data_IF_015089217561
#
_entry.id   IF_015089217561
#
_cell.length_a   1.000
_cell.length_b   1.000
_cell.length_c   1.000
_cell.angle_alpha   90.00
_cell.angle_beta   90.00
_cell.angle_gamma   90.00
#
_symmetry.space_group_name_H-M   'P 1'
#
loop_
_entity.id
_entity.type
_entity.pdbx_description
1 polymer ?
2 non-polymer ?
3 non-polymer ?
4 water ?
#
# COMPACT_ATOMS: atom_id res chain seq x y z
N UNK A 4 -29.58 10.16 -3.77
CA UNK A 4 -28.18 9.85 -4.26
C UNK A 4 -27.51 8.84 -3.33
N UNK A 5 -27.53 7.52 -3.63
CA UNK A 5 -27.10 6.51 -2.67
C UNK A 5 -25.59 6.57 -2.42
N UNK A 6 -25.14 6.20 -1.22
CA UNK A 6 -23.69 6.14 -0.94
C UNK A 6 -23.11 4.88 -1.54
N UNK A 7 -21.90 4.94 -2.12
CA UNK A 7 -21.36 3.76 -2.76
C UNK A 7 -20.92 2.69 -1.78
N UNK A 8 -20.96 1.43 -2.26
CA UNK A 8 -20.48 0.22 -1.55
C UNK A 8 -19.08 -0.13 -2.04
N UNK A 9 -18.70 0.36 -3.24
CA UNK A 9 -17.41 0.04 -3.86
C UNK A 9 -17.00 1.15 -4.85
N UNK A 10 -15.73 1.55 -4.81
CA UNK A 10 -15.15 2.61 -5.68
C UNK A 10 -14.01 1.96 -6.45
N UNK A 11 -13.57 2.63 -7.49
CA UNK A 11 -12.34 2.22 -8.19
C UNK A 11 -11.31 3.30 -7.96
N UNK A 12 -10.10 2.82 -7.83
CA UNK A 12 -8.93 3.66 -7.48
C UNK A 12 -7.89 3.38 -8.53
N UNK A 13 -7.37 4.44 -9.12
CA UNK A 13 -6.21 4.38 -10.04
C UNK A 13 -4.96 4.72 -9.23
N UNK A 14 -3.94 3.90 -9.38
CA UNK A 14 -2.59 4.16 -8.82
C UNK A 14 -1.62 4.27 -9.98
N UNK A 15 -0.92 5.38 -10.08
CA UNK A 15 0.17 5.52 -11.06
C UNK A 15 1.50 5.72 -10.37
N UNK A 16 2.57 5.15 -10.89
CA UNK A 16 3.93 5.47 -10.45
C UNK A 16 4.77 5.70 -11.70
N UNK A 17 5.49 6.82 -11.70
CA UNK A 17 6.41 7.15 -12.80
C UNK A 17 7.62 7.87 -12.30
N UNK A 18 8.78 7.31 -12.57
CA UNK A 18 10.05 8.02 -12.41
C UNK A 18 10.29 8.75 -13.74
N UNK A 19 10.17 10.07 -13.69
CA UNK A 19 10.19 10.96 -14.87
C UNK A 19 11.62 11.22 -15.34
N UNK A 20 12.66 10.78 -14.59
CA UNK A 20 14.05 10.97 -15.03
C UNK A 20 14.38 12.43 -15.25
N UNK A 21 13.77 13.31 -14.45
CA UNK A 21 14.06 14.77 -14.43
C UNK A 21 13.85 15.37 -15.82
N UNK A 22 12.90 14.84 -16.59
CA UNK A 22 12.54 15.37 -17.91
C UNK A 22 11.08 15.71 -17.89
N UNK A 23 10.65 16.79 -18.57
CA UNK A 23 9.23 17.08 -18.71
C UNK A 23 8.55 15.95 -19.46
N UNK A 24 7.25 15.73 -19.21
CA UNK A 24 6.52 14.67 -19.89
C UNK A 24 6.20 15.08 -21.32
N UNK A 25 5.81 14.13 -22.19
CA UNK A 25 5.37 14.47 -23.53
C UNK A 25 3.98 15.12 -23.48
N UNK A 26 3.47 15.57 -24.62
CA UNK A 26 2.21 16.35 -24.64
C UNK A 26 1.01 15.46 -24.31
N UNK A 27 1.08 14.15 -24.55
CA UNK A 27 -0.06 13.26 -24.26
C UNK A 27 0.38 12.09 -23.37
N UNK A 28 -0.26 11.93 -22.20
CA UNK A 28 0.07 10.84 -21.24
C UNK A 28 -1.23 10.09 -20.88
N UNK A 29 -2.30 10.27 -21.68
CA UNK A 29 -3.61 9.64 -21.42
C UNK A 29 -3.56 8.10 -21.33
N UNK A 30 -2.65 7.45 -22.06
CA UNK A 30 -2.47 5.97 -22.06
C UNK A 30 -2.25 5.48 -20.63
N UNK A 31 -1.52 6.26 -19.83
CA UNK A 31 -1.26 5.92 -18.41
C UNK A 31 -2.59 5.79 -17.65
N UNK A 32 -3.42 6.82 -17.68
CA UNK A 32 -4.67 6.89 -16.89
C UNK A 32 -5.66 5.86 -17.42
N UNK A 33 -5.52 5.47 -18.67
CA UNK A 33 -6.41 4.47 -19.31
C UNK A 33 -5.90 3.05 -19.11
N UNK A 34 -4.77 2.81 -18.43
CA UNK A 34 -4.25 1.44 -18.21
C UNK A 34 -4.09 0.73 -19.56
N UNK A 35 -3.45 1.40 -20.52
CA UNK A 35 -3.15 0.88 -21.88
C UNK A 35 -1.64 0.65 -22.02
N UNK A 36 -1.25 -0.50 -22.58
CA UNK A 36 0.15 -0.78 -22.89
C UNK A 36 0.37 -2.24 -22.75
N UNK A 37 1.30 -2.63 -21.87
CA UNK A 37 1.64 -4.05 -21.62
C UNK A 37 1.12 -4.47 -20.26
N UNK A 38 0.96 -5.78 -20.06
CA UNK A 38 0.56 -6.36 -18.79
C UNK A 38 -0.91 -6.61 -18.76
N UNK A 39 -1.50 -6.43 -17.58
CA UNK A 39 -2.95 -6.58 -17.34
C UNK A 39 -3.59 -5.22 -17.59
N UNK A 40 -4.19 -5.04 -18.77
CA UNK A 40 -4.67 -3.75 -19.25
C UNK A 40 -6.21 -3.70 -19.12
N UNK A 41 -6.69 -2.48 -19.19
CA UNK A 41 -8.11 -2.17 -18.96
C UNK A 41 -8.84 -2.29 -20.31
N UNK A 42 -10.05 -2.84 -20.29
CA UNK A 42 -10.92 -3.02 -21.48
C UNK A 42 -11.24 -1.66 -22.11
N UNK A 43 -11.22 -1.60 -23.44
CA UNK A 43 -11.54 -0.35 -24.19
C UNK A 43 -12.94 0.16 -23.84
N UNK A 44 -13.86 -0.74 -23.52
CA UNK A 44 -15.25 -0.36 -23.25
C UNK A 44 -15.34 0.51 -21.98
N UNK A 45 -14.29 0.54 -21.15
CA UNK A 45 -14.26 1.30 -19.87
C UNK A 45 -13.64 2.67 -20.04
N UNK A 46 -13.14 3.02 -21.21
CA UNK A 46 -12.27 4.22 -21.36
C UNK A 46 -12.93 5.49 -20.86
N UNK A 47 -14.25 5.64 -21.03
CA UNK A 47 -14.89 6.92 -20.63
C UNK A 47 -15.34 6.88 -19.17
N UNK A 48 -15.22 5.75 -18.50
CA UNK A 48 -15.73 5.58 -17.12
C UNK A 48 -14.64 6.11 -16.20
N UNK A 49 -14.88 7.19 -15.45
CA UNK A 49 -13.83 7.73 -14.61
C UNK A 49 -13.65 6.78 -13.42
N UNK A 50 -12.41 6.66 -12.95
CA UNK A 50 -12.14 6.10 -11.63
C UNK A 50 -12.64 7.12 -10.62
N UNK A 51 -12.94 6.65 -9.42
CA UNK A 51 -13.40 7.55 -8.34
C UNK A 51 -12.27 8.41 -7.81
N UNK A 52 -11.10 7.80 -7.64
CA UNK A 52 -9.90 8.45 -7.07
C UNK A 52 -8.73 8.08 -7.97
N UNK A 53 -7.91 9.07 -8.34
CA UNK A 53 -6.62 8.89 -9.04
C UNK A 53 -5.51 9.30 -8.10
N UNK A 54 -4.55 8.40 -7.88
CA UNK A 54 -3.39 8.70 -7.02
C UNK A 54 -2.17 8.57 -7.88
N UNK A 55 -1.40 9.65 -8.01
CA UNK A 55 -0.28 9.77 -8.98
C UNK A 55 1.04 10.00 -8.23
N UNK A 56 1.92 8.99 -8.23
CA UNK A 56 3.23 9.06 -7.56
C UNK A 56 4.27 9.29 -8.63
N UNK A 57 5.03 10.35 -8.49
CA UNK A 57 6.21 10.59 -9.35
C UNK A 57 7.50 10.58 -8.51
N UNK A 58 8.59 10.31 -9.23
CA UNK A 58 9.98 10.36 -8.71
C UNK A 58 10.79 11.07 -9.78
N UNK A 59 11.85 11.76 -9.36
CA UNK A 59 12.68 12.54 -10.30
C UNK A 59 11.77 13.49 -11.10
N UNK A 60 10.79 14.09 -10.42
CA UNK A 60 9.77 14.94 -11.06
C UNK A 60 10.31 16.36 -11.15
N UNK A 61 10.53 16.89 -12.38
CA UNK A 61 11.16 18.20 -12.53
C UNK A 61 10.18 19.37 -12.52
N UNK A 62 8.89 19.05 -12.45
CA UNK A 62 7.82 20.05 -12.61
C UNK A 62 7.49 20.71 -11.27
N UNK A 63 6.95 21.92 -11.32
CA UNK A 63 6.31 22.50 -10.12
C UNK A 63 5.00 21.74 -9.86
N UNK A 64 4.46 21.85 -8.65
CA UNK A 64 3.17 21.25 -8.31
C UNK A 64 2.13 21.81 -9.28
N UNK A 65 2.18 23.13 -9.50
CA UNK A 65 1.21 23.77 -10.39
C UNK A 65 1.31 23.16 -11.80
N UNK A 66 2.51 23.05 -12.35
CA UNK A 66 2.69 22.56 -13.74
C UNK A 66 2.15 21.12 -13.84
N UNK A 67 2.42 20.30 -12.85
CA UNK A 67 2.00 18.86 -12.91
C UNK A 67 0.48 18.76 -12.73
N UNK A 68 -0.09 19.50 -11.78
CA UNK A 68 -1.55 19.51 -11.57
C UNK A 68 -2.29 19.88 -12.86
N UNK A 69 -1.80 20.92 -13.56
CA UNK A 69 -2.32 21.40 -14.86
C UNK A 69 -2.43 20.20 -15.81
N UNK A 70 -1.31 19.51 -16.01
CA UNK A 70 -1.19 18.37 -16.96
C UNK A 70 -2.12 17.24 -16.52
N UNK A 71 -2.12 16.91 -15.24
CA UNK A 71 -2.98 15.81 -14.75
C UNK A 71 -4.45 16.15 -14.99
N UNK A 72 -4.89 17.31 -14.53
CA UNK A 72 -6.34 17.62 -14.59
C UNK A 72 -6.81 17.67 -16.05
N UNK A 73 -6.02 18.28 -16.92
CA UNK A 73 -6.27 18.36 -18.39
C UNK A 73 -6.43 16.94 -18.94
N UNK A 74 -5.48 16.06 -18.65
CA UNK A 74 -5.43 14.66 -19.17
C UNK A 74 -6.71 13.92 -18.73
N UNK A 75 -7.11 14.05 -17.47
CA UNK A 75 -8.34 13.37 -16.98
C UNK A 75 -9.56 14.00 -17.63
N UNK A 76 -9.59 15.34 -17.74
CA UNK A 76 -10.74 16.03 -18.40
C UNK A 76 -10.89 15.55 -19.86
N UNK A 77 -9.79 15.44 -20.60
CA UNK A 77 -9.84 14.95 -21.99
C UNK A 77 -10.39 13.52 -22.05
N UNK A 78 -9.99 12.66 -21.12
CA UNK A 78 -10.46 11.25 -21.08
C UNK A 78 -11.93 11.17 -20.69
N UNK A 79 -12.32 11.85 -19.63
CA UNK A 79 -13.59 11.53 -18.90
C UNK A 79 -14.64 12.60 -19.12
N UNK A 80 -14.24 13.78 -19.58
CA UNK A 80 -15.03 15.04 -19.57
C UNK A 80 -15.42 15.45 -18.15
N UNK A 81 -14.69 15.01 -17.14
CA UNK A 81 -14.92 15.39 -15.73
C UNK A 81 -13.76 16.25 -15.25
N UNK A 82 -14.07 17.35 -14.59
CA UNK A 82 -13.06 18.20 -13.92
C UNK A 82 -12.84 17.67 -12.50
N UNK A 83 -11.70 17.05 -12.27
CA UNK A 83 -11.41 16.38 -10.98
C UNK A 83 -11.06 17.43 -9.95
N UNK A 84 -11.38 17.17 -8.68
CA UNK A 84 -10.98 18.01 -7.54
C UNK A 84 -9.65 17.52 -6.97
N UNK A 85 -8.81 18.45 -6.56
CA UNK A 85 -7.53 18.12 -5.90
C UNK A 85 -7.80 17.83 -4.42
N UNK A 86 -7.54 16.61 -3.99
CA UNK A 86 -7.70 16.20 -2.57
C UNK A 86 -6.45 16.62 -1.83
N UNK A 87 -5.28 16.32 -2.41
CA UNK A 87 -4.00 16.57 -1.73
C UNK A 87 -2.86 16.54 -2.73
N UNK A 88 -1.82 17.27 -2.44
CA UNK A 88 -0.54 17.20 -3.17
C UNK A 88 0.56 17.40 -2.15
N UNK A 89 1.57 16.58 -2.21
CA UNK A 89 2.72 16.68 -1.28
C UNK A 89 3.98 16.27 -2.00
N UNK A 90 5.02 17.08 -1.86
CA UNK A 90 6.32 16.89 -2.54
C UNK A 90 7.45 16.90 -1.52
N UNK A 91 8.34 15.90 -1.60
CA UNK A 91 9.64 15.90 -0.89
C UNK A 91 10.69 15.84 -1.97
N UNK A 92 11.47 16.89 -2.09
CA UNK A 92 12.52 16.98 -3.12
C UNK A 92 11.85 16.79 -4.48
N UNK A 93 12.11 15.70 -5.17
CA UNK A 93 11.53 15.45 -6.51
C UNK A 93 10.60 14.22 -6.46
N UNK A 94 10.14 13.86 -5.25
CA UNK A 94 9.17 12.76 -5.00
C UNK A 94 7.81 13.38 -4.71
N UNK A 95 6.79 13.03 -5.47
CA UNK A 95 5.53 13.76 -5.34
C UNK A 95 4.35 12.79 -5.34
N UNK A 96 3.33 13.17 -4.63
CA UNK A 96 2.05 12.44 -4.65
C UNK A 96 0.92 13.45 -4.90
N UNK A 97 0.05 13.11 -5.84
CA UNK A 97 -1.19 13.87 -6.13
C UNK A 97 -2.38 12.95 -5.94
N UNK A 98 -3.40 13.40 -5.24
CA UNK A 98 -4.70 12.71 -5.14
C UNK A 98 -5.78 13.60 -5.73
N UNK A 99 -6.48 13.04 -6.73
CA UNK A 99 -7.58 13.68 -7.45
C UNK A 99 -8.82 12.81 -7.25
N UNK A 100 -9.98 13.43 -7.08
CA UNK A 100 -11.24 12.67 -6.96
C UNK A 100 -12.36 13.30 -7.76
N UNK A 101 -13.35 12.49 -8.16
CA UNK A 101 -14.61 12.97 -8.76
C UNK A 101 -15.15 14.11 -7.90
N UNK A 102 -15.76 15.17 -8.49
CA UNK A 102 -16.37 16.23 -7.70
C UNK A 102 -17.49 15.75 -6.77
N UNK A 103 -18.20 14.69 -7.13
CA UNK A 103 -19.31 14.14 -6.31
C UNK A 103 -18.76 13.57 -4.99
N UNK A 104 -17.45 13.35 -4.86
CA UNK A 104 -16.83 12.75 -3.65
C UNK A 104 -16.32 13.81 -2.67
N UNK A 105 -16.42 15.09 -3.02
CA UNK A 105 -15.77 16.15 -2.23
C UNK A 105 -16.25 16.15 -0.77
N UNK A 106 -17.52 15.85 -0.54
CA UNK A 106 -18.13 15.86 0.82
C UNK A 106 -18.18 14.44 1.40
N UNK A 107 -17.56 13.45 0.72
CA UNK A 107 -17.36 12.09 1.28
C UNK A 107 -15.91 11.97 1.82
N UNK A 108 -15.05 12.90 1.45
CA UNK A 108 -13.61 12.85 1.77
C UNK A 108 -13.32 13.80 2.92
N UNK A 109 -12.72 13.30 3.98
CA UNK A 109 -12.38 14.17 5.12
C UNK A 109 -11.09 13.70 5.75
N UNK A 110 -10.62 14.40 6.78
CA UNK A 110 -9.45 13.98 7.58
C UNK A 110 -8.24 13.76 6.66
N UNK A 111 -7.98 14.70 5.77
CA UNK A 111 -6.89 14.57 4.79
C UNK A 111 -5.58 14.82 5.54
N UNK A 112 -4.63 13.89 5.44
CA UNK A 112 -3.28 14.01 6.06
C UNK A 112 -2.23 13.83 4.97
N UNK A 113 -1.10 14.53 5.12
CA UNK A 113 0.08 14.36 4.22
C UNK A 113 1.28 14.26 5.14
N UNK A 114 2.29 13.53 4.69
CA UNK A 114 3.57 13.46 5.43
C UNK A 114 4.66 12.98 4.48
N UNK A 115 5.88 13.04 4.93
CA UNK A 115 7.04 12.58 4.16
C UNK A 115 8.04 12.00 5.16
N UNK A 116 8.85 11.09 4.68
CA UNK A 116 10.01 10.53 5.41
C UNK A 116 11.23 10.67 4.52
N UNK A 117 12.32 11.18 5.04
CA UNK A 117 13.64 11.23 4.39
C UNK A 117 14.42 10.00 4.83
N UNK A 118 14.91 9.16 3.92
CA UNK A 118 15.66 7.94 4.35
C UNK A 118 17.18 8.21 4.40
N UNK A 119 17.95 7.39 5.12
CA UNK A 119 19.42 7.47 5.11
C UNK A 119 19.97 8.54 6.05
N UNK A 120 21.30 8.58 6.23
CA UNK A 120 22.03 9.48 7.18
C UNK A 120 23.23 10.09 6.42
N UNK A 121 23.38 11.43 6.47
CA UNK A 121 24.54 12.21 5.98
C UNK A 121 24.72 12.03 4.45
N UNK A 122 25.69 11.21 4.01
CA UNK A 122 25.86 10.70 2.62
C UNK A 122 24.50 10.41 1.97
N UNK A 123 23.73 9.51 2.62
CA UNK A 123 22.56 8.80 2.05
C UNK A 123 21.26 9.57 2.35
N UNK A 124 21.31 10.68 3.12
CA UNK A 124 20.16 11.62 3.28
C UNK A 124 20.30 12.76 2.27
N UNK A 125 19.33 12.90 1.36
CA UNK A 125 19.26 14.09 0.52
C UNK A 125 18.45 13.89 -0.74
N UNK A 126 18.18 12.66 -1.16
CA UNK A 126 17.19 12.59 -2.25
C UNK A 126 16.14 11.46 -2.22
N UNK A 127 16.31 10.44 -1.38
CA UNK A 127 15.42 9.24 -1.30
C UNK A 127 14.48 9.39 -0.10
N UNK A 128 13.32 8.76 -0.17
CA UNK A 128 12.34 8.76 0.91
C UNK A 128 10.98 8.56 0.34
N UNK A 129 9.98 9.07 1.03
CA UNK A 129 8.59 8.76 0.66
C UNK A 129 7.72 9.96 0.97
N UNK A 130 6.64 10.09 0.22
CA UNK A 130 5.53 10.99 0.55
C UNK A 130 4.28 10.14 0.70
N UNK A 131 3.31 10.67 1.42
CA UNK A 131 2.06 9.94 1.63
C UNK A 131 0.90 10.82 1.86
N UNK A 132 -0.27 10.24 1.64
CA UNK A 132 -1.58 10.88 1.82
C UNK A 132 -2.49 9.87 2.48
N UNK A 133 -3.26 10.30 3.47
CA UNK A 133 -4.41 9.52 3.94
C UNK A 133 -5.67 10.39 4.01
N UNK A 134 -6.82 9.72 3.99
CA UNK A 134 -8.10 10.41 4.24
C UNK A 134 -9.15 9.35 4.52
N UNK A 135 -10.28 9.83 4.99
CA UNK A 135 -11.51 9.03 5.11
C UNK A 135 -12.33 9.23 3.85
N UNK A 136 -12.84 8.14 3.30
CA UNK A 136 -13.87 8.13 2.28
C UNK A 136 -15.10 7.51 2.94
N UNK A 137 -16.06 8.35 3.32
CA UNK A 137 -17.19 7.90 4.18
C UNK A 137 -16.59 7.12 5.36
N UNK A 138 -16.97 5.88 5.58
CA UNK A 138 -16.55 5.14 6.78
C UNK A 138 -15.26 4.35 6.55
N UNK A 139 -14.58 4.57 5.42
CA UNK A 139 -13.40 3.77 5.02
C UNK A 139 -12.16 4.65 5.03
N UNK A 140 -11.10 4.20 5.72
CA UNK A 140 -9.80 4.89 5.77
C UNK A 140 -8.91 4.40 4.60
N UNK A 141 -8.29 5.35 3.91
CA UNK A 141 -7.46 5.06 2.72
C UNK A 141 -6.10 5.71 2.97
N UNK A 142 -5.04 4.96 2.77
CA UNK A 142 -3.64 5.45 2.80
C UNK A 142 -2.92 5.18 1.51
N UNK A 143 -1.99 6.08 1.16
CA UNK A 143 -1.25 6.02 -0.12
C UNK A 143 0.17 6.45 0.16
N UNK A 144 1.12 5.62 -0.23
CA UNK A 144 2.56 5.89 -0.03
C UNK A 144 3.26 5.81 -1.38
N UNK A 145 3.95 6.89 -1.75
CA UNK A 145 4.83 6.95 -2.93
C UNK A 145 6.25 7.00 -2.41
N UNK A 146 7.06 5.95 -2.61
CA UNK A 146 8.47 5.94 -2.14
C UNK A 146 9.41 5.80 -3.30
N UNK A 147 10.56 6.47 -3.18
CA UNK A 147 11.74 6.35 -4.07
C UNK A 147 12.83 5.76 -3.22
N UNK A 148 13.07 4.44 -3.31
CA UNK A 148 14.03 3.78 -2.42
C UNK A 148 15.43 3.81 -3.05
N UNK A 149 16.42 3.41 -2.26
CA UNK A 149 17.85 3.40 -2.63
C UNK A 149 18.01 2.65 -3.94
N UNK A 150 18.84 3.19 -4.83
CA UNK A 150 19.13 2.57 -6.16
C UNK A 150 20.32 1.58 -6.05
N UNK A 151 20.48 0.77 -7.06
CA UNK A 151 21.68 -0.06 -7.21
C UNK A 151 21.35 -1.51 -6.92
N UNK A 152 21.75 -2.40 -7.82
CA UNK A 152 21.52 -3.85 -7.68
C UNK A 152 22.06 -4.43 -6.35
N UNK A 153 23.14 -3.83 -5.83
CA UNK A 153 23.88 -4.35 -4.66
C UNK A 153 23.19 -3.97 -3.34
N UNK A 154 22.18 -3.08 -3.39
CA UNK A 154 21.64 -2.41 -2.18
C UNK A 154 20.20 -2.87 -1.80
N UNK A 155 19.88 -4.13 -1.97
CA UNK A 155 18.51 -4.57 -1.65
C UNK A 155 18.28 -4.44 -0.12
N UNK A 156 19.32 -4.67 0.69
CA UNK A 156 19.19 -4.56 2.15
C UNK A 156 18.88 -3.12 2.54
N UNK A 157 19.54 -2.15 1.91
CA UNK A 157 19.28 -0.70 2.13
C UNK A 157 17.82 -0.41 1.79
N UNK A 158 17.34 -0.93 0.67
CA UNK A 158 15.93 -0.72 0.29
C UNK A 158 15.04 -1.24 1.42
N UNK A 159 15.34 -2.42 1.95
CA UNK A 159 14.47 -3.02 2.99
C UNK A 159 14.49 -2.11 4.22
N UNK A 160 15.65 -1.54 4.51
CA UNK A 160 15.81 -0.60 5.63
C UNK A 160 14.99 0.66 5.35
N UNK A 161 15.00 1.16 4.10
CA UNK A 161 14.26 2.37 3.72
C UNK A 161 12.78 2.08 3.98
N UNK A 162 12.29 0.92 3.53
CA UNK A 162 10.90 0.48 3.76
C UNK A 162 10.55 0.54 5.26
N UNK A 163 11.40 -0.02 6.12
CA UNK A 163 11.05 -0.07 7.57
C UNK A 163 11.03 1.37 8.12
N UNK A 164 11.99 2.22 7.75
CA UNK A 164 11.96 3.63 8.22
C UNK A 164 10.70 4.35 7.75
N UNK A 165 10.28 4.15 6.50
CA UNK A 165 9.06 4.80 6.01
C UNK A 165 7.85 4.33 6.82
N UNK A 166 7.77 3.01 6.97
CA UNK A 166 6.69 2.28 7.68
C UNK A 166 6.55 2.85 9.10
N UNK A 167 7.70 3.05 9.77
CA UNK A 167 7.73 3.48 11.18
C UNK A 167 7.36 4.95 11.30
N UNK A 168 7.87 5.80 10.42
CA UNK A 168 7.94 7.26 10.68
C UNK A 168 6.96 8.07 9.86
N UNK A 169 6.30 7.50 8.86
CA UNK A 169 5.31 8.27 8.11
C UNK A 169 4.06 8.40 8.97
N UNK A 170 3.71 9.64 9.31
CA UNK A 170 2.63 9.93 10.27
C UNK A 170 1.36 10.26 9.50
N UNK A 171 0.60 9.24 9.16
CA UNK A 171 -0.69 9.39 8.45
C UNK A 171 -1.77 8.75 9.29
N UNK A 172 -3.02 9.03 8.96
CA UNK A 172 -4.18 8.39 9.57
C UNK A 172 -4.41 8.88 10.97
N UNK A 173 -5.16 8.09 11.74
CA UNK A 173 -5.76 8.54 13.02
C UNK A 173 -4.66 8.46 14.09
N UNK A 174 -4.18 9.62 14.57
CA UNK A 174 -3.09 9.69 15.59
C UNK A 174 -3.51 9.00 16.88
N UNK A 175 -4.87 8.80 17.19
CA UNK A 175 -5.32 8.07 18.40
C UNK A 175 -4.92 6.61 18.31
N UNK A 176 -4.60 6.14 17.10
CA UNK A 176 -4.15 4.73 16.93
C UNK A 176 -2.67 4.64 17.24
N UNK A 177 -2.26 5.04 18.45
CA UNK A 177 -0.84 5.33 18.75
C UNK A 177 0.03 4.09 18.68
N UNK A 178 -0.38 2.86 19.02
CA UNK A 178 0.51 1.72 18.87
C UNK A 178 0.73 1.25 17.43
N UNK A 179 -0.01 1.82 16.50
CA UNK A 179 -0.10 1.23 15.14
C UNK A 179 0.65 2.11 14.15
N UNK A 180 1.42 1.45 13.29
CA UNK A 180 2.07 2.12 12.15
C UNK A 180 1.11 2.12 10.96
N UNK A 181 1.57 2.71 9.87
CA UNK A 181 0.68 2.84 8.68
C UNK A 181 0.24 1.47 8.18
N UNK A 182 0.95 0.37 8.47
CA UNK A 182 0.53 -0.96 7.93
C UNK A 182 -0.72 -1.48 8.68
N UNK A 183 -1.23 -0.76 9.67
CA UNK A 183 -2.48 -1.14 10.39
C UNK A 183 -3.48 0.00 10.45
N UNK A 184 -3.17 1.20 9.97
CA UNK A 184 -4.09 2.35 10.20
C UNK A 184 -5.25 2.44 9.20
N UNK A 185 -5.21 1.68 8.11
CA UNK A 185 -6.10 1.93 6.95
C UNK A 185 -6.83 0.66 6.53
N UNK A 186 -8.11 0.84 6.20
CA UNK A 186 -8.91 -0.22 5.55
C UNK A 186 -8.13 -0.71 4.31
N UNK A 187 -7.61 0.23 3.55
CA UNK A 187 -6.86 -0.07 2.31
C UNK A 187 -5.63 0.81 2.29
N UNK A 188 -4.46 0.19 2.18
CA UNK A 188 -3.16 0.89 2.08
C UNK A 188 -2.53 0.52 0.74
N UNK A 189 -2.17 1.53 -0.04
CA UNK A 189 -1.50 1.32 -1.34
C UNK A 189 -0.10 1.86 -1.19
N UNK A 190 0.88 1.07 -1.53
CA UNK A 190 2.29 1.50 -1.45
C UNK A 190 2.92 1.25 -2.82
N UNK A 191 3.47 2.28 -3.39
CA UNK A 191 3.94 2.25 -4.78
C UNK A 191 5.17 3.15 -4.87
N UNK A 192 5.80 3.15 -6.04
CA UNK A 192 6.89 4.06 -6.36
C UNK A 192 7.99 3.37 -7.13
N UNK A 193 9.12 4.06 -7.24
CA UNK A 193 10.38 3.48 -7.71
C UNK A 193 11.04 2.79 -6.53
N UNK A 194 10.61 1.55 -6.28
CA UNK A 194 11.12 0.76 -5.15
C UNK A 194 12.54 0.28 -5.46
N UNK A 195 12.94 0.27 -6.71
CA UNK A 195 14.36 0.16 -7.12
C UNK A 195 14.91 -1.24 -6.92
N UNK A 196 14.06 -2.25 -6.69
CA UNK A 196 14.53 -3.65 -6.65
C UNK A 196 14.83 -4.12 -8.09
N UNK A 197 15.88 -4.93 -8.22
CA UNK A 197 16.44 -5.31 -9.52
C UNK A 197 16.30 -6.81 -9.78
N UNK A 198 16.52 -7.14 -11.05
CA UNK A 198 16.64 -8.55 -11.51
C UNK A 198 18.07 -8.94 -11.24
N UNK A 199 18.29 -9.80 -10.24
CA UNK A 199 19.64 -10.17 -9.75
C UNK A 199 20.15 -11.35 -10.56
N UNK A 200 20.72 -11.07 -11.72
CA UNK A 200 21.36 -12.05 -12.60
C UNK A 200 22.75 -11.49 -12.89
N UNK A 201 23.72 -12.34 -13.33
CA UNK A 201 25.06 -11.85 -13.62
C UNK A 201 25.01 -10.81 -14.74
N UNK A 202 25.86 -9.79 -14.68
CA UNK A 202 25.82 -8.61 -15.61
C UNK A 202 26.16 -9.05 -17.03
N UNK A 203 26.90 -10.14 -17.19
CA UNK A 203 27.28 -10.71 -18.52
C UNK A 203 26.12 -11.49 -19.13
N UNK A 204 25.02 -11.68 -18.39
CA UNK A 204 23.74 -12.18 -18.95
C UNK A 204 22.85 -11.03 -19.51
N UNK A 205 23.34 -9.81 -19.63
CA UNK A 205 22.50 -8.68 -20.02
C UNK A 205 21.80 -8.96 -21.34
N UNK A 206 22.53 -9.47 -22.34
CA UNK A 206 21.94 -9.60 -23.69
C UNK A 206 20.95 -10.75 -23.63
N UNK A 207 21.20 -11.76 -22.80
CA UNK A 207 20.27 -12.91 -22.63
C UNK A 207 18.97 -12.39 -22.03
N UNK A 208 19.08 -11.54 -21.01
CA UNK A 208 17.86 -10.93 -20.39
C UNK A 208 17.06 -10.17 -21.44
N UNK A 209 17.73 -9.34 -22.24
CA UNK A 209 17.07 -8.55 -23.30
C UNK A 209 16.31 -9.46 -24.27
N UNK A 210 16.93 -10.56 -24.70
CA UNK A 210 16.29 -11.50 -25.66
C UNK A 210 15.09 -12.18 -24.98
N UNK A 211 15.17 -12.49 -23.68
CA UNK A 211 14.00 -13.02 -22.93
C UNK A 211 12.86 -11.98 -22.95
N UNK A 212 13.18 -10.70 -22.71
CA UNK A 212 12.14 -9.63 -22.76
C UNK A 212 11.50 -9.51 -24.16
N UNK A 213 12.29 -9.56 -25.22
CA UNK A 213 11.78 -9.49 -26.60
C UNK A 213 10.81 -10.66 -26.88
N UNK A 214 11.02 -11.81 -26.26
CA UNK A 214 10.17 -13.01 -26.42
C UNK A 214 8.97 -12.94 -25.45
N UNK A 215 8.91 -11.93 -24.61
CA UNK A 215 7.85 -11.82 -23.58
C UNK A 215 7.85 -13.03 -22.66
N UNK A 216 9.04 -13.51 -22.30
CA UNK A 216 9.24 -14.68 -21.44
C UNK A 216 9.84 -14.15 -20.14
N UNK A 217 8.99 -13.84 -19.17
CA UNK A 217 9.42 -13.12 -17.95
C UNK A 217 9.73 -14.11 -16.82
N UNK A 218 9.36 -15.38 -16.93
CA UNK A 218 9.40 -16.31 -15.78
C UNK A 218 10.81 -16.39 -15.18
N UNK A 219 11.85 -16.57 -15.99
CA UNK A 219 13.23 -16.76 -15.49
C UNK A 219 13.78 -15.42 -15.00
N UNK A 220 13.18 -14.30 -15.38
CA UNK A 220 13.61 -13.01 -14.82
C UNK A 220 12.90 -12.76 -13.48
N UNK A 221 11.57 -12.93 -13.43
CA UNK A 221 10.81 -12.67 -12.17
C UNK A 221 11.34 -13.57 -11.04
N UNK A 222 11.81 -14.78 -11.35
CA UNK A 222 12.36 -15.70 -10.32
C UNK A 222 13.61 -15.10 -9.69
N UNK A 223 14.21 -14.07 -10.31
CA UNK A 223 15.38 -13.37 -9.72
C UNK A 223 15.04 -11.93 -9.32
N UNK A 224 13.77 -11.54 -9.40
CA UNK A 224 13.38 -10.16 -9.01
C UNK A 224 13.60 -10.04 -7.49
N UNK A 225 14.34 -9.02 -7.08
CA UNK A 225 14.71 -8.93 -5.66
C UNK A 225 13.48 -8.63 -4.79
N UNK A 226 12.49 -7.92 -5.30
CA UNK A 226 11.32 -7.62 -4.45
C UNK A 226 10.56 -8.93 -4.22
N UNK A 227 10.32 -9.72 -5.25
CA UNK A 227 9.63 -11.03 -5.07
C UNK A 227 10.44 -11.91 -4.10
N UNK A 228 11.76 -12.01 -4.24
CA UNK A 228 12.57 -12.93 -3.43
C UNK A 228 12.63 -12.41 -2.02
N UNK A 229 12.82 -11.10 -1.82
CA UNK A 229 12.89 -10.56 -0.45
C UNK A 229 11.54 -10.76 0.26
N UNK A 230 10.44 -10.53 -0.48
CA UNK A 230 9.07 -10.73 0.06
C UNK A 230 8.90 -12.21 0.46
N UNK A 231 9.37 -13.14 -0.37
CA UNK A 231 9.17 -14.60 -0.11
C UNK A 231 9.97 -15.02 1.13
N UNK A 232 11.09 -14.33 1.41
CA UNK A 232 11.92 -14.61 2.62
C UNK A 232 11.49 -13.71 3.79
N UNK A 233 10.38 -12.97 3.65
CA UNK A 233 9.78 -12.14 4.72
C UNK A 233 10.77 -11.08 5.18
N UNK A 234 11.51 -10.51 4.25
CA UNK A 234 12.50 -9.46 4.57
C UNK A 234 11.89 -8.09 4.41
N UNK A 235 10.77 -7.97 3.71
CA UNK A 235 10.19 -6.65 3.35
C UNK A 235 8.75 -6.89 2.92
N UNK A 236 7.91 -5.87 3.07
CA UNK A 236 6.52 -5.85 2.60
C UNK A 236 5.76 -7.09 3.12
N UNK A 237 6.00 -7.50 4.35
CA UNK A 237 5.25 -8.63 4.94
C UNK A 237 3.77 -8.26 4.95
N UNK A 238 2.94 -9.18 4.51
CA UNK A 238 1.45 -9.09 4.54
C UNK A 238 0.91 -8.10 3.52
N UNK A 239 1.74 -7.71 2.53
CA UNK A 239 1.27 -6.96 1.35
C UNK A 239 1.03 -7.90 0.17
N UNK A 240 0.21 -7.43 -0.78
CA UNK A 240 -0.14 -8.16 -2.02
C UNK A 240 0.43 -7.40 -3.21
N UNK A 241 0.76 -8.11 -4.29
CA UNK A 241 1.10 -7.49 -5.58
C UNK A 241 0.48 -8.38 -6.62
N UNK A 242 -0.11 -7.77 -7.66
CA UNK A 242 -0.65 -8.49 -8.84
C UNK A 242 0.51 -9.13 -9.58
N UNK A 243 0.26 -10.25 -10.28
CA UNK A 243 1.29 -10.89 -11.12
C UNK A 243 1.76 -9.88 -12.14
N UNK A 244 3.07 -9.85 -12.36
CA UNK A 244 3.72 -8.99 -13.37
C UNK A 244 3.73 -9.68 -14.73
N UNK A 245 3.11 -9.04 -15.71
CA UNK A 245 2.96 -9.59 -17.09
C UNK A 245 3.41 -8.54 -18.10
N UNK A 246 4.14 -7.52 -17.67
CA UNK A 246 4.70 -6.45 -18.53
C UNK A 246 6.23 -6.52 -18.47
N UNK A 247 6.88 -5.97 -19.49
CA UNK A 247 8.35 -5.94 -19.57
C UNK A 247 8.90 -5.10 -18.43
N UNK A 248 10.15 -5.37 -18.02
CA UNK A 248 10.89 -4.49 -17.10
C UNK A 248 10.75 -3.03 -17.51
N UNK A 249 10.54 -2.14 -16.53
CA UNK A 249 10.19 -0.74 -16.81
C UNK A 249 11.41 0.18 -16.73
N UNK A 250 12.57 -0.41 -16.56
CA UNK A 250 13.87 0.30 -16.38
C UNK A 250 14.95 -0.63 -16.92
N UNK A 251 16.06 -0.13 -17.52
CA UNK A 251 16.36 1.24 -17.83
C UNK A 251 16.35 1.40 -19.34
N UNK A 252 15.51 2.29 -19.86
CA UNK A 252 15.35 2.47 -21.33
C UNK A 252 16.26 3.59 -21.79
N UNK A 253 16.67 3.52 -23.05
CA UNK A 253 17.10 4.72 -23.79
C UNK A 253 15.89 5.64 -23.96
N UNK A 254 16.05 6.94 -23.72
CA UNK A 254 14.95 7.89 -23.90
C UNK A 254 14.56 8.03 -25.39
N UNK A 255 13.28 8.33 -25.63
CA UNK A 255 12.64 8.70 -26.92
C UNK A 255 12.36 7.45 -27.76
N UNK A 256 12.66 6.26 -27.27
CA UNK A 256 12.21 4.99 -27.89
C UNK A 256 11.81 4.07 -26.73
N UNK A 257 11.18 2.91 -26.97
CA UNK A 257 11.18 1.80 -25.96
C UNK A 257 11.89 0.60 -26.55
N UNK A 258 12.66 0.80 -27.61
CA UNK A 258 13.23 -0.34 -28.38
C UNK A 258 14.53 -0.82 -27.73
N UNK A 259 15.11 -0.04 -26.81
CA UNK A 259 16.46 -0.34 -26.30
C UNK A 259 16.50 -0.16 -24.79
N UNK A 260 16.98 -1.19 -24.15
CA UNK A 260 17.44 -1.12 -22.74
C UNK A 260 18.89 -0.64 -22.70
N UNK A 261 19.13 0.39 -21.90
CA UNK A 261 20.47 1.01 -21.65
C UNK A 261 20.99 0.46 -20.33
N UNK A 262 21.75 -0.62 -20.35
CA UNK A 262 22.19 -1.30 -19.12
C UNK A 262 23.69 -1.18 -18.75
N UNK A 263 24.52 -0.80 -19.72
CA UNK A 263 26.00 -0.82 -19.60
C UNK A 263 26.44 0.23 -18.58
N UNK A 264 27.56 -0.03 -17.88
CA UNK A 264 28.10 0.90 -16.86
C UNK A 264 28.67 2.11 -17.60
N UNK A 265 28.44 3.28 -17.03
CA UNK A 265 28.78 4.62 -17.58
C UNK A 265 29.21 5.53 -16.43
N UNK A 266 30.02 6.58 -16.68
CA UNK A 266 30.31 7.55 -15.61
C UNK A 266 29.00 8.02 -14.97
N UNK A 267 27.98 8.28 -15.79
CA UNK A 267 26.69 8.84 -15.33
C UNK A 267 26.00 7.85 -14.39
N UNK A 268 26.29 6.55 -14.47
CA UNK A 268 25.68 5.58 -13.51
C UNK A 268 26.57 5.28 -12.30
N UNK A 269 27.67 6.01 -12.09
CA UNK A 269 28.67 5.61 -11.09
C UNK A 269 29.33 4.29 -11.43
N UNK A 270 29.45 4.01 -12.72
CA UNK A 270 30.07 2.77 -13.24
C UNK A 270 29.30 1.55 -12.74
N UNK A 271 27.98 1.68 -12.63
CA UNK A 271 27.06 0.59 -12.24
C UNK A 271 26.29 0.11 -13.47
N UNK A 272 26.10 -1.21 -13.58
CA UNK A 272 25.20 -1.80 -14.57
C UNK A 272 23.79 -1.61 -14.06
N UNK A 273 22.89 -1.35 -14.99
CA UNK A 273 21.43 -1.34 -14.70
C UNK A 273 20.79 -2.39 -15.57
N UNK A 274 20.93 -3.66 -15.23
CA UNK A 274 20.20 -4.73 -15.94
C UNK A 274 18.71 -4.42 -15.89
N UNK A 275 17.96 -4.70 -16.98
CA UNK A 275 16.52 -4.50 -17.03
C UNK A 275 15.84 -5.07 -15.78
N UNK A 276 15.02 -4.22 -15.17
CA UNK A 276 14.41 -4.49 -13.87
C UNK A 276 13.01 -3.90 -13.74
N UNK A 277 12.23 -4.52 -12.86
CA UNK A 277 10.91 -4.01 -12.47
C UNK A 277 11.08 -3.09 -11.26
N UNK A 278 11.66 -1.92 -11.49
CA UNK A 278 11.89 -0.94 -10.41
C UNK A 278 10.58 -0.35 -9.89
N UNK A 279 9.56 -0.32 -10.73
CA UNK A 279 8.38 0.57 -10.57
C UNK A 279 7.16 -0.27 -10.24
N UNK A 280 6.65 -0.19 -9.03
CA UNK A 280 5.76 -1.25 -8.46
C UNK A 280 4.57 -0.65 -7.74
N UNK A 281 3.53 -1.46 -7.62
CA UNK A 281 2.34 -1.11 -6.81
C UNK A 281 1.99 -2.32 -5.97
N UNK A 282 1.94 -2.13 -4.67
CA UNK A 282 1.52 -3.16 -3.71
C UNK A 282 0.40 -2.62 -2.85
N UNK A 283 -0.33 -3.51 -2.19
CA UNK A 283 -1.40 -3.05 -1.28
C UNK A 283 -1.57 -3.99 -0.11
N UNK A 284 -2.25 -3.48 0.90
CA UNK A 284 -2.63 -4.26 2.08
C UNK A 284 -3.96 -3.72 2.54
N UNK A 285 -4.96 -4.57 2.60
CA UNK A 285 -6.30 -4.21 3.06
C UNK A 285 -6.60 -5.06 4.30
N UNK A 286 -7.48 -4.57 5.13
CA UNK A 286 -7.92 -5.30 6.34
C UNK A 286 -8.55 -6.60 5.88
N UNK A 287 -8.50 -7.62 6.76
CA UNK A 287 -9.01 -8.94 6.42
C UNK A 287 -10.49 -8.90 6.01
N UNK A 288 -10.80 -9.64 4.93
CA UNK A 288 -12.18 -9.83 4.41
C UNK A 288 -12.80 -8.52 3.97
N UNK A 289 -11.99 -7.53 3.54
CA UNK A 289 -12.55 -6.38 2.80
C UNK A 289 -12.31 -6.66 1.33
N UNK A 290 -13.30 -6.33 0.51
CA UNK A 290 -13.22 -6.48 -0.96
C UNK A 290 -12.10 -5.59 -1.50
N UNK A 291 -11.12 -6.19 -2.20
CA UNK A 291 -10.13 -5.41 -2.98
C UNK A 291 -9.72 -6.29 -4.14
N UNK A 292 -9.95 -5.86 -5.36
CA UNK A 292 -9.61 -6.65 -6.57
C UNK A 292 -8.79 -5.79 -7.51
N UNK A 293 -7.59 -6.22 -7.83
CA UNK A 293 -6.77 -5.55 -8.84
C UNK A 293 -7.37 -5.80 -10.23
N UNK A 294 -7.71 -4.72 -10.92
CA UNK A 294 -8.37 -4.73 -12.26
C UNK A 294 -7.33 -4.57 -13.37
N UNK A 295 -6.20 -3.93 -13.08
CA UNK A 295 -5.14 -3.66 -14.08
C UNK A 295 -3.80 -3.52 -13.36
N UNK A 296 -2.74 -3.91 -14.05
CA UNK A 296 -1.36 -3.77 -13.55
C UNK A 296 -0.49 -3.91 -14.79
N UNK A 297 0.11 -2.80 -15.18
CA UNK A 297 0.87 -2.81 -16.41
C UNK A 297 1.72 -1.57 -16.58
N UNK A 298 2.30 -1.44 -17.75
CA UNK A 298 3.15 -0.28 -18.07
C UNK A 298 2.73 0.30 -19.41
N UNK A 299 2.97 1.59 -19.59
CA UNK A 299 2.66 2.23 -20.89
C UNK A 299 3.80 1.92 -21.85
N UNK A 300 3.50 1.95 -23.14
CA UNK A 300 4.48 1.72 -24.24
C UNK A 300 4.81 2.99 -25.02
N UNK A 301 4.04 4.08 -24.87
CA UNK A 301 4.07 5.26 -25.76
C UNK A 301 4.58 6.51 -25.03
N UNK A 302 5.03 6.40 -23.76
CA UNK A 302 5.53 7.57 -22.99
C UNK A 302 7.01 7.30 -22.78
N UNK A 303 7.87 8.08 -23.45
CA UNK A 303 9.30 7.72 -23.67
C UNK A 303 10.26 8.84 -23.24
N UNK A 304 9.78 9.85 -22.52
CA UNK A 304 10.64 10.98 -22.10
C UNK A 304 11.64 10.56 -21.03
N UNK A 305 11.32 9.52 -20.26
CA UNK A 305 12.13 9.05 -19.12
C UNK A 305 12.83 7.75 -19.49
N UNK A 306 13.79 7.36 -18.68
CA UNK A 306 14.45 6.05 -18.78
C UNK A 306 13.60 5.00 -18.05
N UNK A 307 12.51 5.43 -17.44
CA UNK A 307 11.48 4.51 -16.87
C UNK A 307 10.20 4.66 -17.66
N UNK A 308 9.44 3.58 -17.84
CA UNK A 308 8.04 3.66 -18.28
C UNK A 308 7.10 3.80 -17.08
N UNK A 309 6.06 4.65 -17.22
CA UNK A 309 4.96 4.70 -16.23
C UNK A 309 4.36 3.31 -15.98
N UNK A 310 3.97 3.08 -14.74
CA UNK A 310 3.21 1.88 -14.32
C UNK A 310 1.86 2.36 -13.81
N UNK A 311 0.84 1.60 -14.14
CA UNK A 311 -0.53 1.78 -13.66
C UNK A 311 -0.99 0.52 -12.95
N UNK A 312 -1.86 0.72 -11.99
CA UNK A 312 -2.67 -0.32 -11.36
C UNK A 312 -4.03 0.25 -11.02
N UNK A 313 -5.08 -0.54 -11.20
CA UNK A 313 -6.42 -0.08 -10.77
C UNK A 313 -7.03 -1.16 -9.89
N UNK A 314 -7.89 -0.70 -8.99
CA UNK A 314 -8.51 -1.55 -7.99
C UNK A 314 -9.97 -1.23 -7.82
N UNK A 315 -10.79 -2.28 -7.65
CA UNK A 315 -12.11 -2.19 -6.98
C UNK A 315 -11.88 -2.31 -5.49
N UNK A 316 -12.38 -1.36 -4.70
CA UNK A 316 -12.19 -1.39 -3.24
C UNK A 316 -13.54 -1.22 -2.54
N UNK A 317 -13.83 -2.09 -1.59
CA UNK A 317 -15.05 -1.97 -0.80
C UNK A 317 -14.95 -0.78 0.12
N UNK A 318 -16.05 -0.05 0.26
CA UNK A 318 -16.18 1.13 1.14
C UNK A 318 -17.49 0.96 1.90
N UNK A 319 -17.56 1.60 3.05
CA UNK A 319 -18.75 1.62 3.90
C UNK A 319 -19.24 3.06 4.06
N UNK A 320 -20.50 3.19 4.49
CA UNK A 320 -21.19 4.48 4.72
C UNK A 320 -20.69 5.11 6.02
N UNK A 321 -21.05 6.37 6.26
CA UNK A 321 -20.86 7.05 7.57
C UNK A 321 -22.11 6.77 8.41
N UNK A 322 -22.15 5.65 9.12
CA UNK A 322 -23.33 5.09 9.82
C UNK A 322 -23.76 5.97 11.00
N UNK A 323 -25.07 6.28 11.03
CA UNK A 323 -25.77 6.97 12.16
C UNK A 323 -26.96 6.10 12.58
N UNK A 324 -27.05 5.79 13.87
CA UNK A 324 -28.27 5.19 14.48
C UNK A 324 -28.88 6.18 15.49
N UNK A 325 -30.00 5.77 16.10
CA UNK A 325 -30.72 6.50 17.17
C UNK A 325 -29.78 6.63 18.39
N UNK A 326 -28.90 5.63 18.55
CA UNK A 326 -27.92 5.50 19.67
C UNK A 326 -26.58 6.09 19.22
N UNK A 327 -25.60 5.26 18.86
CA UNK A 327 -24.28 5.75 18.41
C UNK A 327 -24.36 6.33 17.00
N UNK A 328 -23.45 7.24 16.61
CA UNK A 328 -22.43 7.79 17.53
C UNK A 328 -22.93 8.71 18.66
N UNK A 329 -22.17 8.77 19.75
CA UNK A 329 -22.38 9.61 20.94
C UNK A 329 -22.94 8.86 22.12
N UNK A 330 -23.08 7.55 21.97
CA UNK A 330 -23.43 6.62 23.06
C UNK A 330 -23.14 5.19 22.57
N UNK A 331 -23.33 4.21 23.45
CA UNK A 331 -23.24 2.75 23.14
C UNK A 331 -24.65 2.27 22.72
N UNK A 332 -24.71 1.05 22.19
CA UNK A 332 -25.98 0.36 21.80
C UNK A 332 -26.01 -0.97 22.55
N UNK A 333 -26.57 -0.99 23.76
CA UNK A 333 -26.54 -2.15 24.69
C UNK A 333 -26.85 -3.45 23.93
N UNK A 334 -27.47 -3.38 22.74
CA UNK A 334 -27.84 -4.58 21.94
C UNK A 334 -26.62 -5.21 21.28
N UNK A 335 -25.46 -4.54 21.31
CA UNK A 335 -24.20 -4.99 20.68
C UNK A 335 -23.15 -5.36 21.70
N UNK A 336 -22.39 -6.43 21.46
CA UNK A 336 -21.22 -6.75 22.29
C UNK A 336 -20.25 -7.66 21.53
N UNK A 337 -18.98 -7.51 21.86
CA UNK A 337 -17.91 -8.39 21.32
C UNK A 337 -17.20 -9.06 22.50
N UNK A 338 -17.22 -10.38 22.51
CA UNK A 338 -16.57 -11.18 23.56
C UNK A 338 -15.47 -12.02 22.93
N UNK A 339 -14.43 -12.28 23.73
CA UNK A 339 -13.23 -13.07 23.39
C UNK A 339 -13.10 -14.24 24.37
N UNK A 340 -13.02 -15.45 23.84
CA UNK A 340 -12.90 -16.68 24.66
C UNK A 340 -11.53 -17.30 24.36
N UNK A 341 -10.90 -17.96 25.35
CA UNK A 341 -9.74 -18.87 25.15
C UNK A 341 -8.67 -18.13 24.32
N UNK A 342 -8.40 -16.85 24.57
CA UNK A 342 -7.41 -16.11 23.74
C UNK A 342 -6.01 -16.21 24.32
N UNK A 343 -5.03 -16.27 23.43
CA UNK A 343 -3.62 -16.18 23.88
C UNK A 343 -2.77 -15.60 22.75
N UNK A 344 -1.76 -14.87 23.18
CA UNK A 344 -0.72 -14.32 22.29
C UNK A 344 0.47 -15.26 22.41
N UNK A 345 1.14 -15.55 21.29
CA UNK A 345 2.42 -16.28 21.26
C UNK A 345 3.42 -15.25 20.77
N UNK A 346 4.43 -14.93 21.56
CA UNK A 346 5.40 -13.87 21.19
C UNK A 346 6.78 -14.47 21.02
N UNK A 347 7.56 -13.91 20.12
CA UNK A 347 8.97 -14.32 19.85
C UNK A 347 9.93 -13.67 20.87
N UNK A 348 9.48 -12.71 21.64
CA UNK A 348 10.33 -11.92 22.56
C UNK A 348 11.05 -12.85 23.54
N UNK A 349 12.29 -12.48 23.86
CA UNK A 349 13.11 -13.22 24.86
C UNK A 349 12.89 -12.59 26.23
N UNK A 350 12.11 -11.50 26.31
CA UNK A 350 11.92 -10.73 27.56
C UNK A 350 10.90 -11.45 28.45
N UNK A 351 10.96 -11.16 29.76
CA UNK A 351 9.97 -11.58 30.79
C UNK A 351 9.49 -10.31 31.52
N UNK A 352 8.46 -9.66 30.95
CA UNK A 352 7.61 -8.61 31.54
C UNK A 352 6.17 -9.14 31.48
N UNK A 353 5.25 -8.54 32.20
CA UNK A 353 3.81 -8.82 32.03
C UNK A 353 3.34 -8.07 30.77
N UNK A 354 2.30 -8.60 30.15
CA UNK A 354 1.69 -7.99 28.94
C UNK A 354 0.20 -7.76 29.17
N UNK A 355 -0.31 -6.69 28.58
CA UNK A 355 -1.75 -6.42 28.47
C UNK A 355 -2.09 -6.13 27.01
N UNK A 356 -3.37 -6.19 26.68
CA UNK A 356 -3.86 -5.87 25.30
C UNK A 356 -4.54 -4.50 25.27
N UNK A 357 -4.50 -3.86 24.10
CA UNK A 357 -5.36 -2.70 23.78
C UNK A 357 -6.17 -3.04 22.54
N UNK A 358 -7.48 -2.80 22.60
CA UNK A 358 -8.41 -3.02 21.49
C UNK A 358 -8.75 -1.64 20.96
N UNK A 359 -8.50 -1.41 19.68
CA UNK A 359 -8.77 -0.10 19.05
C UNK A 359 -9.69 -0.32 17.86
N UNK A 360 -10.78 0.41 17.80
CA UNK A 360 -11.71 0.31 16.64
C UNK A 360 -12.59 1.53 16.61
N UNK A 361 -12.94 1.98 15.40
CA UNK A 361 -13.92 3.08 15.16
C UNK A 361 -15.31 2.67 15.65
N UNK A 362 -15.56 1.37 15.85
CA UNK A 362 -16.86 0.88 16.40
C UNK A 362 -16.91 1.06 17.93
N UNK A 363 -15.82 1.49 18.58
CA UNK A 363 -15.77 1.77 20.05
C UNK A 363 -15.68 3.28 20.30
N UNK A 364 -16.16 3.73 21.45
CA UNK A 364 -16.08 5.18 21.77
C UNK A 364 -14.60 5.53 22.00
N UNK A 365 -13.86 4.66 22.66
CA UNK A 365 -12.40 4.81 22.74
C UNK A 365 -11.79 3.43 22.98
N UNK A 366 -10.46 3.38 22.94
CA UNK A 366 -9.74 2.09 22.98
C UNK A 366 -9.91 1.46 24.37
N UNK A 367 -9.79 0.16 24.40
CA UNK A 367 -10.02 -0.62 25.66
C UNK A 367 -8.75 -1.35 26.05
N UNK A 368 -8.37 -1.23 27.32
CA UNK A 368 -7.13 -1.83 27.89
C UNK A 368 -7.51 -3.02 28.77
N UNK A 369 -7.01 -4.22 28.43
CA UNK A 369 -7.28 -5.46 29.16
C UNK A 369 -6.45 -5.46 30.45
N UNK A 370 -6.81 -6.39 31.33
CA UNK A 370 -5.94 -6.85 32.44
C UNK A 370 -4.72 -7.55 31.84
N UNK A 371 -3.68 -7.65 32.66
CA UNK A 371 -2.48 -8.45 32.33
C UNK A 371 -2.86 -9.90 32.07
N UNK A 372 -2.28 -10.49 31.05
CA UNK A 372 -2.35 -11.92 30.81
C UNK A 372 -1.41 -12.70 31.72
N UNK A 373 -1.49 -14.02 31.67
CA UNK A 373 -0.61 -14.94 32.43
C UNK A 373 0.40 -15.58 31.49
N UNK A 374 1.67 -15.28 31.74
CA UNK A 374 2.80 -15.81 30.96
C UNK A 374 2.98 -17.29 31.26
N UNK A 375 3.04 -18.12 30.22
CA UNK A 375 3.58 -19.48 30.33
C UNK A 375 4.68 -19.66 29.29
N UNK A 376 5.45 -20.73 29.45
CA UNK A 376 6.49 -21.23 28.50
C UNK A 376 5.82 -22.15 27.48
N UNK A 377 6.03 -21.89 26.18
CA UNK A 377 5.67 -22.81 25.07
C UNK A 377 6.63 -23.98 24.96
N UNK A 378 6.23 -25.07 24.29
CA UNK A 378 7.00 -26.34 24.18
C UNK A 378 8.34 -26.10 23.46
N UNK A 379 8.39 -25.13 22.54
CA UNK A 379 9.53 -24.90 21.61
C UNK A 379 10.25 -23.59 22.00
N UNK A 380 10.17 -23.16 23.27
CA UNK A 380 10.89 -21.97 23.79
C UNK A 380 10.04 -20.70 23.94
N UNK A 381 8.87 -20.61 23.30
CA UNK A 381 8.11 -19.34 23.08
C UNK A 381 7.55 -18.76 24.39
N UNK A 382 7.29 -17.47 24.41
CA UNK A 382 6.42 -16.89 25.46
C UNK A 382 4.96 -16.98 25.00
N UNK A 383 4.08 -17.58 25.83
CA UNK A 383 2.63 -17.65 25.55
C UNK A 383 1.97 -16.78 26.60
N UNK A 384 1.22 -15.78 26.18
CA UNK A 384 0.51 -14.92 27.15
C UNK A 384 -0.95 -15.34 27.12
N UNK A 385 -1.42 -15.91 28.23
CA UNK A 385 -2.81 -16.44 28.29
C UNK A 385 -3.75 -15.36 28.82
N UNK A 386 -4.83 -15.12 28.11
CA UNK A 386 -5.90 -14.21 28.55
C UNK A 386 -7.14 -14.99 29.01
N UNK A 387 -7.16 -16.30 28.79
CA UNK A 387 -8.31 -17.21 29.00
C UNK A 387 -9.63 -16.53 28.61
N UNK A 388 -10.49 -16.31 29.60
CA UNK A 388 -11.86 -15.77 29.45
C UNK A 388 -11.86 -14.41 30.13
N UNK A 389 -10.66 -13.82 30.34
CA UNK A 389 -10.46 -12.62 31.19
C UNK A 389 -10.65 -11.33 30.36
N UNK A 390 -10.61 -11.40 29.03
CA UNK A 390 -10.62 -10.17 28.17
C UNK A 390 -11.95 -9.44 28.37
N UNK A 391 -11.97 -8.09 28.38
CA UNK A 391 -13.22 -7.36 28.56
C UNK A 391 -14.23 -7.65 27.43
N UNK A 392 -15.46 -7.27 27.75
CA UNK A 392 -16.62 -7.29 26.82
C UNK A 392 -16.63 -5.93 26.13
N UNK A 393 -16.47 -5.89 24.80
CA UNK A 393 -16.37 -4.62 24.06
C UNK A 393 -17.79 -4.19 23.72
N UNK A 394 -18.04 -2.90 23.87
CA UNK A 394 -19.38 -2.28 23.75
C UNK A 394 -19.38 -1.39 22.51
N UNK A 395 -19.81 -1.91 21.35
CA UNK A 395 -19.83 -1.09 20.16
C UNK A 395 -20.87 0.04 20.26
N UNK A 396 -20.63 1.10 19.49
CA UNK A 396 -21.45 2.34 19.44
C UNK A 396 -22.75 2.07 18.68
N UNK A 397 -22.73 1.08 17.82
CA UNK A 397 -23.86 0.71 16.92
C UNK A 397 -23.93 -0.82 16.87
N UNK A 398 -25.14 -1.38 16.98
CA UNK A 398 -25.36 -2.85 17.09
C UNK A 398 -25.90 -3.39 15.77
N UNK A 399 -26.30 -2.52 14.85
CA UNK A 399 -26.89 -2.95 13.55
C UNK A 399 -25.84 -3.86 12.91
N UNK A 400 -26.21 -5.09 12.52
CA UNK A 400 -25.26 -6.00 11.90
C UNK A 400 -24.73 -5.50 10.55
N UNK A 401 -25.52 -4.70 9.82
CA UNK A 401 -25.06 -4.13 8.53
C UNK A 401 -23.89 -3.19 8.76
N UNK A 402 -23.76 -2.67 9.97
CA UNK A 402 -22.57 -1.85 10.34
C UNK A 402 -21.51 -2.76 10.95
N UNK A 403 -21.86 -3.50 12.00
CA UNK A 403 -20.86 -4.08 12.93
C UNK A 403 -20.08 -5.17 12.19
N UNK A 404 -20.72 -5.94 11.29
CA UNK A 404 -20.01 -7.07 10.62
C UNK A 404 -18.97 -6.51 9.64
N UNK A 405 -19.06 -5.24 9.26
CA UNK A 405 -18.08 -4.57 8.36
C UNK A 405 -16.91 -3.96 9.14
N UNK A 406 -16.87 -4.09 10.46
CA UNK A 406 -15.83 -3.41 11.25
C UNK A 406 -14.65 -4.35 11.53
N UNK A 407 -13.62 -3.76 12.10
CA UNK A 407 -12.37 -4.46 12.44
C UNK A 407 -11.91 -4.01 13.82
N UNK A 408 -11.23 -4.90 14.50
CA UNK A 408 -10.60 -4.63 15.82
C UNK A 408 -9.10 -4.74 15.65
N UNK A 409 -8.39 -3.65 15.90
CA UNK A 409 -6.93 -3.64 15.96
C UNK A 409 -6.53 -4.05 17.37
N UNK A 410 -5.51 -4.89 17.48
CA UNK A 410 -5.01 -5.38 18.78
C UNK A 410 -3.55 -5.00 18.89
N UNK A 411 -3.17 -4.42 20.03
CA UNK A 411 -1.75 -4.25 20.39
C UNK A 411 -1.52 -5.03 21.67
N UNK A 412 -0.42 -5.76 21.76
CA UNK A 412 0.01 -6.38 23.03
C UNK A 412 1.16 -5.53 23.54
N UNK A 413 1.00 -4.99 24.76
CA UNK A 413 1.92 -3.96 25.31
C UNK A 413 2.57 -4.52 26.57
N UNK A 414 3.84 -4.18 26.78
CA UNK A 414 4.55 -4.45 28.04
C UNK A 414 3.95 -3.57 29.17
N UNK A 415 3.62 -4.19 30.29
CA UNK A 415 3.20 -3.45 31.52
C UNK A 415 4.34 -2.53 32.00
N UNK A 416 5.58 -2.96 31.90
CA UNK A 416 6.80 -2.24 32.39
C UNK A 416 7.03 -0.97 31.56
N UNK A 417 6.87 -1.03 30.25
CA UNK A 417 7.31 0.07 29.35
C UNK A 417 6.15 0.72 28.60
N UNK A 418 4.98 0.07 28.56
CA UNK A 418 3.79 0.50 27.77
C UNK A 418 4.13 0.58 26.27
N UNK A 419 5.21 -0.22 25.89
CA UNK A 419 5.58 -0.28 24.44
C UNK A 419 4.89 -1.48 23.82
N UNK A 420 4.31 -1.27 22.58
CA UNK A 420 3.78 -2.42 21.80
C UNK A 420 4.90 -3.38 21.41
N UNK A 421 4.67 -4.66 21.64
CA UNK A 421 5.48 -5.79 21.16
C UNK A 421 4.87 -6.41 19.90
N UNK A 422 3.62 -6.09 19.60
CA UNK A 422 2.99 -6.63 18.38
C UNK A 422 1.60 -6.06 18.15
N UNK A 423 1.27 -5.92 16.86
CA UNK A 423 0.03 -5.31 16.37
C UNK A 423 -0.58 -6.29 15.37
N UNK A 424 -1.90 -6.37 15.40
CA UNK A 424 -2.63 -7.14 14.39
C UNK A 424 -4.06 -6.66 14.28
N UNK A 425 -4.85 -7.37 13.49
CA UNK A 425 -6.20 -6.90 13.14
C UNK A 425 -7.10 -8.11 12.97
N UNK A 426 -8.30 -8.01 13.53
CA UNK A 426 -9.35 -9.06 13.50
C UNK A 426 -10.58 -8.51 12.79
N UNK A 427 -11.06 -9.19 11.77
CA UNK A 427 -12.31 -8.83 11.07
C UNK A 427 -13.53 -9.33 11.88
N UNK A 428 -14.56 -8.51 11.92
CA UNK A 428 -15.90 -8.88 12.48
C UNK A 428 -16.85 -9.41 11.40
N UNK A 429 -16.34 -9.68 10.20
CA UNK A 429 -17.11 -10.27 9.07
C UNK A 429 -17.26 -11.78 9.33
N UNK A 430 -17.99 -12.14 10.39
CA UNK A 430 -18.06 -13.54 10.89
C UNK A 430 -19.05 -14.38 10.08
N UNK A 431 -18.83 -15.67 10.11
CA UNK A 431 -19.75 -16.68 9.53
C UNK A 431 -21.06 -16.72 10.32
N UNK A 432 -21.06 -16.30 11.57
CA UNK A 432 -22.24 -16.39 12.46
C UNK A 432 -22.14 -15.36 13.57
N UNK A 433 -23.29 -14.93 14.11
CA UNK A 433 -23.36 -14.13 15.35
C UNK A 433 -23.84 -15.03 16.50
N UNK A 434 -23.57 -14.62 17.73
CA UNK A 434 -24.02 -15.34 18.94
C UNK A 434 -23.45 -16.77 18.89
N UNK A 435 -22.26 -16.95 18.30
CA UNK A 435 -21.64 -18.28 18.04
C UNK A 435 -20.15 -18.12 18.30
N UNK A 436 -19.54 -19.01 19.08
CA UNK A 436 -18.06 -18.94 19.30
C UNK A 436 -17.34 -19.34 18.02
N UNK A 437 -16.44 -18.52 17.52
CA UNK A 437 -15.78 -18.81 16.22
C UNK A 437 -14.29 -18.52 16.37
N UNK A 438 -13.43 -19.30 15.69
CA UNK A 438 -12.00 -19.07 15.81
C UNK A 438 -11.65 -17.68 15.22
N UNK A 439 -10.72 -16.98 15.88
CA UNK A 439 -10.08 -15.77 15.32
C UNK A 439 -8.58 -15.96 15.35
N UNK A 440 -7.90 -15.17 14.52
CA UNK A 440 -6.44 -15.28 14.35
C UNK A 440 -5.97 -13.99 13.70
N UNK A 441 -4.83 -13.48 14.17
CA UNK A 441 -4.02 -12.50 13.40
C UNK A 441 -2.55 -12.73 13.68
N UNK A 442 -1.68 -12.59 12.68
CA UNK A 442 -0.26 -12.46 12.96
C UNK A 442 -0.08 -11.14 13.72
N UNK A 443 1.00 -11.05 14.49
CA UNK A 443 1.41 -9.81 15.17
C UNK A 443 2.74 -9.37 14.60
N UNK A 444 2.82 -8.07 14.36
CA UNK A 444 4.05 -7.44 13.83
C UNK A 444 4.41 -6.26 14.71
N UNK A 445 5.66 -5.86 14.60
CA UNK A 445 6.12 -4.58 15.21
C UNK A 445 7.20 -4.06 14.29
N UNK A 446 7.10 -2.80 13.95
CA UNK A 446 7.89 -2.17 12.86
C UNK A 446 7.77 -3.02 11.60
N UNK A 447 6.62 -3.63 11.39
CA UNK A 447 6.32 -4.39 10.16
C UNK A 447 7.02 -5.74 10.11
N UNK A 448 7.71 -6.16 11.17
CA UNK A 448 8.34 -7.50 11.26
C UNK A 448 7.48 -8.43 12.13
N UNK A 449 7.43 -9.72 11.79
CA UNK A 449 6.65 -10.69 12.59
C UNK A 449 7.22 -10.81 14.02
N UNK A 450 6.37 -10.65 15.00
CA UNK A 450 6.78 -10.74 16.42
C UNK A 450 5.96 -11.77 17.19
N UNK A 451 4.97 -12.36 16.57
CA UNK A 451 4.09 -13.30 17.27
C UNK A 451 2.77 -13.50 16.57
N UNK A 452 1.83 -14.02 17.34
CA UNK A 452 0.48 -14.42 16.88
C UNK A 452 -0.51 -14.17 18.00
N UNK A 453 -1.75 -13.92 17.61
CA UNK A 453 -2.88 -13.81 18.56
C UNK A 453 -3.99 -14.68 18.02
N UNK A 454 -4.49 -15.55 18.87
CA UNK A 454 -5.58 -16.45 18.43
C UNK A 454 -6.49 -16.73 19.61
N UNK A 455 -7.71 -17.15 19.28
CA UNK A 455 -8.71 -17.45 20.31
C UNK A 455 -10.03 -17.63 19.64
N UNK A 456 -11.08 -17.27 20.35
CA UNK A 456 -12.44 -17.33 19.80
C UNK A 456 -13.13 -16.00 20.07
N UNK A 457 -14.08 -15.67 19.20
CA UNK A 457 -14.91 -14.45 19.28
C UNK A 457 -16.36 -14.92 19.36
N UNK A 458 -17.17 -14.04 20.05
CA UNK A 458 -18.65 -14.19 20.12
C UNK A 458 -19.20 -12.78 19.91
N UNK A 459 -19.88 -12.61 18.74
CA UNK A 459 -20.38 -11.28 18.38
C UNK A 459 -21.91 -11.26 18.49
N UNK A 460 -22.41 -10.31 19.28
CA UNK A 460 -23.86 -10.01 19.44
C UNK A 460 -24.19 -8.74 18.64
N UNK A 461 -25.12 -8.84 17.69
CA UNK A 461 -25.65 -7.67 16.96
C UNK A 461 -27.12 -7.57 17.35
N UNK A 462 -27.81 -6.54 16.89
CA UNK A 462 -29.26 -6.36 17.12
C UNK A 462 -30.09 -7.45 16.40
N UNK A 463 -29.51 -8.25 15.51
CA UNK A 463 -30.31 -9.29 14.80
C UNK A 463 -30.04 -10.69 15.36
X LIG B 1 -6.18 4.73 -26.16
X LIG B 1 -5.15 2.59 -26.67
X LIG B 1 -2.68 4.16 -29.03
X LIG B 1 -3.89 6.33 -28.70
X LIG B 1 -2.94 7.17 -29.55
X LIG B 1 -5.05 3.97 -26.44
X LIG B 1 -7.42 4.11 -26.11
X LIG B 1 -7.52 2.75 -26.33
X LIG B 1 -6.40 1.98 -26.61
X LIG B 1 -3.18 5.19 -28.14
X LIG B 1 -8.83 2.12 -26.26
X LIG B 1 -1.67 7.11 -28.96
X LIG B 1 -2.39 3.89 -26.01
X LIG B 1 -3.44 5.96 -25.64
X LIG B 1 -3.45 4.78 -26.52
X LIG C 1 -14.23 0.09 6.80
X LIG C 1 -14.92 0.53 5.56
X LIG C 1 -14.19 -1.69 6.71
X LIG C 1 -15.47 0.13 8.08
X LIG D 1 -10.59 0.76 12.41
X LIG D 1 -11.84 0.62 13.24
X LIG D 1 -9.59 2.00 13.22
X LIG D 1 -9.64 -0.62 12.84
X LIG E 1 -2.61 -8.78 10.02
X LIG E 1 -2.71 -7.27 10.18
X LIG E 1 -2.02 -9.10 8.40
X LIG E 1 -4.27 -9.34 9.84
#
# INVERSE_FOLDING_TARGET
SMEQPEPDMITIFIGTWNMGNAPPPKKITSWFLSKGQGKTRDDSADYIPHDIYVIGTQEDPLSEKEWLEILKHSLQEITSVTFKTVAIHTLWNIRIVVLAKPEHENRISHICTDNVKTGIANTLGNKGAVGVSFMFNGTSLGFVNSHLTSGSEKKLRRNQNYMNILRFLALGDKKLSPFNITHRFTHLFWFGDLNYRVDLPTWEAETIIQKIKQQQYADLLSHDQLLTERREQKVFLHFEEEEITFAPTYRFERLTRDKYAYTKQKATGMKYNLPSWCDRVLWKSYPLVHVVCQSYGSTSDIMTSDHSPVFATFEAGVTSQFVSKNGPGTVDSQGQIEFLRCYATLKTKSQTKFYLEFHSSCLESFVKSQEGENEEGSEGELVVKFGETLPKLKPIISDPEYLLDQHILISIKSSDSDESYGEGCIALRLEATETQLPIYTPLTHHGELTGHFQGEIKLQTSQ
WL7 C10 C15 C01 C03 C04 C09 C11 C12 C14 N02 N13 O05 O07 O08 S06
DMS S O C1 C2
DMS S O C1 C2
DMS S O C1 C2
#
